data_IF_758374721420
#
_entry.id   IF_758374721420
#
_cell.length_a   1.000
_cell.length_b   1.000
_cell.length_c   1.000
_cell.angle_alpha   90.00
_cell.angle_beta   90.00
_cell.angle_gamma   90.00
#
_symmetry.space_group_name_H-M   'P 1'
#
loop_
_entity.id
_entity.type
_entity.pdbx_description
1 polymer ?
#
# COMPACT_ATOMS: atom_id res chain seq x y z
N UNK A 1 -14.18 3.26 -2.18
CA UNK A 1 -12.52 2.91 -1.67
C UNK A 1 -12.65 1.32 -0.88
N UNK A 2 -11.68 0.70 -1.31
CA UNK A 2 -11.20 -1.23 -0.39
C UNK A 2 -10.27 -1.05 0.28
N UNK A 3 -10.13 -0.53 1.39
CA UNK A 3 -9.27 -0.96 2.82
C UNK A 3 -8.85 -2.33 2.56
N UNK A 4 -7.57 -2.68 3.03
CA UNK A 4 -7.78 -4.44 3.48
C UNK A 4 -8.37 -4.14 5.00
N UNK A 5 -9.44 -4.05 4.85
CA UNK A 5 -10.64 -4.54 5.88
C UNK A 5 -10.76 -5.71 6.07
N UNK A 6 -10.14 -6.51 5.30
CA UNK A 6 -10.25 -8.44 5.71
C UNK A 6 -9.28 -8.46 5.81
N UNK A 7 -7.93 -8.01 5.89
CA UNK A 7 -6.68 -8.00 6.16
C UNK A 7 -6.07 -8.71 7.92
N UNK A 8 -7.16 -7.88 8.43
CA UNK A 8 -6.76 -8.26 9.83
C UNK A 8 -8.14 -9.70 10.26
N UNK A 9 -8.60 -9.61 9.81
CA UNK A 9 -10.09 -10.78 10.20
C UNK A 9 -8.83 -12.17 9.69
N UNK A 10 -8.23 -12.17 8.06
CA UNK A 10 -7.61 -13.39 7.76
C UNK A 10 -6.31 -13.57 8.55
N UNK A 11 -5.75 -12.73 9.09
CA UNK A 11 -4.71 -12.68 10.35
C UNK A 11 -5.09 -13.52 11.30
N UNK A 12 -6.61 -13.35 11.67
CA UNK A 12 -6.71 -13.36 13.45
C UNK A 12 -6.74 -14.55 13.22
N UNK A 13 -7.89 -15.04 11.82
CA UNK A 13 -8.22 -16.73 12.03
C UNK A 13 -7.60 -17.77 11.63
N UNK A 14 -6.36 -17.09 11.17
CA UNK A 14 -5.55 -18.07 10.49
C UNK A 14 -4.21 -18.00 11.31
N UNK A 15 -3.99 -17.48 12.24
CA UNK A 15 -2.74 -17.02 12.98
C UNK A 15 -1.64 -17.70 13.59
N UNK A 16 -2.02 -18.81 13.54
CA UNK A 16 -1.55 -20.00 14.43
C UNK A 16 -1.60 -20.96 13.25
N UNK A 17 -1.86 -21.26 11.64
CA UNK A 17 -2.06 -22.09 10.71
C UNK A 17 -1.48 -20.76 9.37
N UNK A 18 -0.78 -19.28 9.60
CA UNK A 18 -0.82 -19.10 8.24
C UNK A 18 0.50 -19.83 7.42
N UNK A 19 0.19 -19.46 6.19
CA UNK A 19 1.08 -19.79 5.27
C UNK A 19 2.23 -19.16 5.16
N UNK A 20 3.72 -19.77 4.30
CA UNK A 20 4.82 -19.33 4.46
C UNK A 20 4.88 -17.82 3.87
N UNK A 21 3.65 -17.65 3.22
CA UNK A 21 3.50 -16.60 2.35
C UNK A 21 2.17 -16.01 1.86
N UNK A 22 2.36 -14.74 2.16
CA UNK A 22 0.88 -14.44 1.89
C UNK A 22 1.01 -12.73 1.38
N UNK A 23 -0.34 -13.09 0.12
CA UNK A 23 -0.11 -11.44 -0.84
C UNK A 23 -1.11 -10.87 -0.36
N UNK A 24 -1.69 -9.55 0.13
CA UNK A 24 -2.61 -8.83 0.00
C UNK A 24 -2.81 -7.95 -1.12
N UNK A 25 -4.08 -7.69 -1.41
CA UNK A 25 -4.01 -7.02 -2.64
C UNK A 25 -5.61 -6.79 -3.02
N UNK A 26 -6.05 -5.54 -3.58
CA UNK A 26 -7.54 -5.67 -3.94
C UNK A 26 -7.96 -6.29 -5.10
N UNK A 27 -9.32 -6.94 -4.92
CA UNK A 27 -9.87 -8.15 -5.62
C UNK A 27 -9.93 -8.15 -7.34
N UNK A 28 -9.74 -6.84 -7.70
CA UNK A 28 -10.11 -6.01 -9.62
C UNK A 28 -8.46 -6.57 -10.06
N UNK A 29 -8.62 -7.45 -10.81
CA UNK A 29 -8.03 -7.47 -11.78
C UNK A 29 -7.43 -6.44 -12.45
N UNK A 30 -8.05 -5.51 -12.94
CA UNK A 30 -7.71 -3.90 -13.86
C UNK A 30 -7.71 -2.54 -12.66
N UNK A 31 -6.84 -1.81 -12.11
CA UNK A 31 -7.36 -0.99 -11.38
C UNK A 31 -6.46 0.24 -11.15
N UNK A 32 -6.34 0.77 -10.98
CA UNK A 32 -5.13 1.90 -10.72
C UNK A 32 -3.88 1.78 -9.63
N UNK A 33 -4.70 1.02 -8.85
CA UNK A 33 -3.63 0.25 -7.73
C UNK A 33 -2.60 -0.30 -7.75
N UNK A 34 -2.53 -1.09 -9.11
CA UNK A 34 -1.96 -2.37 -9.38
C UNK A 34 -0.55 -1.14 -10.38
N UNK A 35 0.34 -1.44 -9.61
CA UNK A 35 1.87 -0.68 -9.97
C UNK A 35 2.32 -1.53 -11.18
N UNK A 36 1.56 -1.46 -12.73
CA UNK A 36 1.79 -2.16 -13.81
C UNK A 36 1.57 -1.17 -15.18
N UNK A 37 1.72 -1.52 -15.77
CA UNK A 37 2.25 -0.25 -17.17
C UNK A 37 0.20 -0.25 -17.38
N UNK A 38 -0.22 -1.38 -17.49
CA UNK A 38 -1.50 -1.92 -18.07
C UNK A 38 -2.51 -1.93 -16.73
N UNK A 39 -1.91 -1.29 -15.59
CA UNK A 39 -2.61 -1.82 -13.96
C UNK A 39 -3.06 -3.37 -14.16
N UNK A 40 -2.44 -4.26 -14.46
CA UNK A 40 -3.23 -5.41 -14.28
C UNK A 40 -2.36 -6.21 -13.00
N UNK A 41 -3.40 -6.55 -11.99
CA UNK A 41 -3.04 -7.17 -10.86
C UNK A 41 -2.27 -8.39 -10.90
N UNK A 42 -2.82 -9.50 -12.30
CA UNK A 42 -2.17 -10.99 -12.33
C UNK A 42 -0.53 -10.66 -12.96
N UNK A 43 -0.44 -9.93 -13.30
CA UNK A 43 1.04 -9.53 -13.39
C UNK A 43 1.90 -9.10 -12.91
N UNK A 44 1.25 -7.98 -11.59
CA UNK A 44 2.43 -7.60 -10.34
C UNK A 44 2.32 -9.29 -9.76
N UNK A 45 1.84 -10.22 -9.54
CA UNK A 45 1.60 -11.12 -9.03
C UNK A 45 2.38 -12.27 -9.60
N UNK A 46 2.59 -12.54 -10.61
CA UNK A 46 3.36 -13.29 -11.86
C UNK A 46 4.77 -12.94 -11.86
N UNK A 47 5.00 -11.64 -11.81
CA UNK A 47 6.37 -11.04 -11.42
C UNK A 47 7.33 -10.60 -9.87
N UNK A 48 6.21 -11.19 -9.05
CA UNK A 48 6.74 -11.15 -7.82
C UNK A 48 7.48 -11.98 -7.33
N UNK A 49 9.17 -11.45 -6.38
CA UNK A 49 10.16 -12.08 -6.72
C UNK A 49 9.80 -12.70 -4.73
N UNK A 50 9.56 -14.33 -4.79
CA UNK A 50 9.45 -14.37 -3.20
C UNK A 50 10.69 -14.79 -2.71
N UNK A 51 11.64 -14.53 -3.22
CA UNK A 51 12.94 -14.52 -2.61
C UNK A 51 13.43 -13.34 -1.81
N UNK A 52 12.42 -11.54 -2.79
CA UNK A 52 12.79 -10.60 -1.96
C UNK A 52 11.74 -10.36 -0.67
N UNK A 53 10.42 -11.39 -0.83
CA UNK A 53 9.77 -11.13 0.21
C UNK A 53 9.94 -11.84 2.07
N UNK A 54 10.93 -13.30 1.16
CA UNK A 54 11.94 -13.91 2.26
C UNK A 54 13.39 -12.80 2.79
N UNK A 55 13.33 -12.14 1.83
CA UNK A 55 14.87 -11.68 2.80
C UNK A 55 14.45 -10.74 3.21
N UNK A 56 13.32 -10.08 3.22
CA UNK A 56 12.69 -8.53 3.77
C UNK A 56 11.67 -9.17 4.79
N UNK A 57 11.16 -9.97 4.87
CA UNK A 57 10.17 -10.29 5.65
C UNK A 57 8.29 -9.70 4.87
N UNK A 58 8.70 -8.27 4.03
CA UNK A 58 7.65 -7.90 3.78
C UNK A 58 7.76 -7.06 2.64
N UNK A 59 7.01 -6.90 1.64
CA UNK A 59 7.60 -6.25 -0.20
C UNK A 59 6.01 -5.74 -0.06
N UNK A 60 6.02 -4.25 -0.59
CA UNK A 60 4.85 -3.67 -1.39
C UNK A 60 4.96 -4.05 -2.51
N UNK A 61 3.95 -4.14 -3.27
CA UNK A 61 3.57 -4.42 -4.32
C UNK A 61 3.28 -3.23 -5.43
N UNK A 62 3.85 -2.15 -4.44
CA UNK A 62 4.17 -1.01 -5.79
C UNK A 62 5.72 -0.66 -5.61
N UNK A 63 6.18 0.03 -6.41
CA UNK A 63 7.40 0.76 -6.28
C UNK A 63 7.61 2.13 -6.41
N UNK A 64 6.32 2.80 -7.10
CA UNK A 64 6.73 4.26 -7.87
C UNK A 64 5.97 5.03 -6.23
N UNK A 65 6.76 5.89 -6.37
CA UNK A 65 6.53 7.02 -4.70
C UNK A 65 5.22 7.39 -4.73
N UNK A 66 4.62 7.48 -6.06
CA UNK A 66 3.16 8.88 -5.92
C UNK A 66 2.22 7.18 -6.21
N UNK A 67 1.10 7.38 -5.40
CA UNK A 67 1.27 8.34 -4.13
C UNK A 67 1.94 7.75 -2.83
N UNK A 68 1.93 8.60 -2.34
CA UNK A 68 2.41 8.39 -0.51
C UNK A 68 3.81 8.72 -0.43
N UNK A 69 4.55 8.91 -0.94
CA UNK A 69 6.22 8.95 -0.70
C UNK A 69 7.13 10.31 -1.51
N UNK A 70 7.48 10.48 -0.52
CA UNK A 70 8.79 10.07 0.71
C UNK A 70 8.24 10.12 2.06
N UNK A 71 6.70 11.52 2.34
CA UNK A 71 6.26 11.82 2.94
C UNK A 71 4.60 12.07 2.77
N UNK A 72 3.99 11.01 3.33
CA UNK A 72 2.29 11.22 2.90
C UNK A 72 1.64 12.25 3.87
N UNK A 73 2.29 12.04 5.31
CA UNK A 73 1.30 12.05 6.65
C UNK A 73 2.78 12.89 7.56
N UNK A 74 2.45 13.70 8.43
CA UNK A 74 3.04 14.35 9.37
C UNK A 74 2.00 14.61 10.84
N UNK A 75 1.70 13.20 11.47
CA UNK A 75 0.97 13.00 12.80
C UNK A 75 1.41 14.41 13.49
N UNK A 76 2.58 14.82 14.07
CA UNK A 76 2.31 15.52 15.23
C UNK A 76 2.55 16.96 14.88
N UNK A 77 2.25 17.60 12.92
CA UNK A 77 2.03 18.90 12.79
C UNK A 77 1.49 18.75 11.34
N UNK A 78 0.04 18.09 11.42
CA UNK A 78 -0.77 18.49 10.36
C UNK A 78 -0.64 19.69 9.40
N UNK A 79 -0.35 19.45 8.37
CA UNK A 79 0.02 20.22 6.74
C UNK A 79 -0.66 20.32 6.10
N UNK A 80 -1.63 19.34 5.65
CA UNK A 80 -2.45 18.52 4.26
C UNK A 80 -3.30 19.69 4.21
N UNK A 81 -3.24 20.32 3.04
CA UNK A 81 -4.55 21.01 2.42
C UNK A 81 -5.12 20.71 1.41
N UNK A 82 -4.64 19.46 1.00
CA UNK A 82 -5.86 19.08 -0.13
C UNK A 82 -7.10 18.25 -0.10
N UNK A 83 -8.05 17.29 -0.75
CA UNK A 83 -9.36 17.01 -0.46
C UNK A 83 -9.53 16.97 1.08
N UNK A 84 -10.60 16.77 1.41
CA UNK A 84 -10.92 16.96 2.94
C UNK A 84 -10.63 15.60 3.65
N UNK A 85 -10.67 14.73 3.27
CA UNK A 85 -10.44 13.04 3.81
C UNK A 85 -9.04 13.16 4.05
N UNK A 86 -7.91 13.70 2.75
CA UNK A 86 -6.70 13.81 3.54
C UNK A 86 -6.06 15.03 5.05
N UNK A 87 -6.81 16.05 4.84
CA UNK A 87 -6.69 16.60 6.06
C UNK A 87 -7.46 16.24 7.50
N UNK A 88 -8.13 15.29 7.39
CA UNK A 88 -9.13 14.45 8.95
C UNK A 88 -8.27 13.19 8.93
N UNK A 89 -7.76 12.45 7.47
CA UNK A 89 -6.64 11.46 8.25
C UNK A 89 -5.60 11.68 8.63
N UNK A 90 -4.85 12.68 8.36
CA UNK A 90 -3.33 13.71 9.29
C UNK A 90 -4.11 13.67 10.36
N UNK A 91 -5.04 14.52 10.55
CA UNK A 91 -5.73 14.93 12.13
C UNK A 91 -5.94 13.77 13.06
N UNK A 92 -6.29 12.91 12.63
CA UNK A 92 -6.82 11.95 13.43
C UNK A 92 -5.58 10.75 13.63
N UNK A 93 -4.47 10.60 12.36
CA UNK A 93 -3.56 9.57 12.65
C UNK A 93 -2.74 9.72 13.84
N UNK A 94 -2.46 10.64 14.69
CA UNK A 94 -1.47 10.56 15.86
C UNK A 94 -2.62 10.05 17.03
N UNK A 95 -3.42 9.84 17.02
CA UNK A 95 -4.90 9.46 18.01
C UNK A 95 -5.02 8.12 17.78
N UNK A 96 -5.37 7.64 16.67
CA UNK A 96 -5.51 6.59 16.16
C UNK A 96 -4.22 5.64 16.64
N UNK A 97 -3.27 5.90 15.82
CA UNK A 97 -1.90 5.10 16.36
C UNK A 97 -1.28 5.05 17.91
N UNK A 98 -1.62 6.03 18.57
CA UNK A 98 -1.71 6.03 20.23
C UNK A 98 -2.61 4.88 20.32
N UNK A 99 -3.69 4.70 19.73
CA UNK A 99 -4.43 3.66 20.09
C UNK A 99 -4.28 2.16 20.00
N UNK A 100 -3.50 1.94 18.55
CA UNK A 100 -3.22 0.63 17.87
C UNK A 100 -2.07 0.72 18.35
N UNK A 101 -0.94 1.30 18.98
CA UNK A 101 0.15 0.80 19.11
C UNK A 101 0.38 1.51 20.54
N UNK A 102 -0.11 1.00 21.83
CA UNK A 102 0.12 1.33 23.19
C UNK A 102 1.15 1.60 23.85
N UNK A 103 2.00 2.68 23.70
CA UNK A 103 3.13 2.80 24.38
C UNK A 103 4.93 3.14 23.34
N UNK A 104 4.03 2.74 22.28
CA UNK A 104 5.09 3.58 20.77
C UNK A 104 5.06 5.47 20.65
N UNK A 105 6.32 5.29 20.28
CA UNK A 105 6.39 6.74 19.98
C UNK A 105 5.39 7.02 18.76
N UNK A 106 4.76 8.24 18.74
CA UNK A 106 4.10 8.83 17.91
C UNK A 106 5.22 9.20 16.43
N UNK A 107 5.46 8.83 15.14
CA UNK A 107 6.10 9.00 14.26
C UNK A 107 5.82 10.61 13.91
N UNK A 108 7.03 11.31 13.80
CA UNK A 108 6.67 12.49 13.45
C UNK A 108 6.69 12.23 11.86
N UNK A 109 6.97 12.12 11.06
CA UNK A 109 6.48 11.39 9.30
C UNK A 109 6.41 9.79 9.05
N UNK A 110 5.54 9.98 8.25
CA UNK A 110 4.78 8.26 7.62
C UNK A 110 5.37 8.42 6.16
N UNK A 111 5.40 7.80 5.63
CA UNK A 111 5.28 7.59 4.23
C UNK A 111 5.59 6.18 3.68
N UNK A 112 4.66 5.81 3.25
CA UNK A 112 4.48 4.30 2.16
C UNK A 112 3.97 4.61 0.90
N UNK A 113 4.72 3.55 0.01
CA UNK A 113 3.86 3.66 -1.48
C UNK A 113 2.57 3.44 -0.98
N UNK A 114 1.17 4.09 -1.63
CA UNK A 114 0.00 4.10 -1.59
C UNK A 114 -0.46 2.34 -2.02
N UNK A 115 -2.11 2.30 -1.36
CA UNK A 115 -2.54 1.00 -1.67
C UNK A 115 -2.85 0.24 -1.05
N UNK A 116 -1.91 -0.11 -0.05
CA UNK A 116 -1.81 -0.96 1.30
C UNK A 116 -1.75 -2.99 0.79
N UNK A 117 -1.26 -2.79 -0.68
CA UNK A 117 -1.08 -3.85 -1.55
C UNK A 117 0.24 -4.76 -1.06
N UNK A 118 1.23 -5.52 -0.48
CA UNK A 118 2.06 -5.97 0.19
C UNK A 118 1.72 -7.61 -0.11
N UNK A 119 3.17 -8.15 -0.19
CA UNK A 119 3.46 -9.89 0.28
C UNK A 119 4.09 -9.40 1.95
N UNK A 120 3.99 -10.83 2.57
CA UNK A 120 4.33 -10.76 3.92
C UNK A 120 4.76 -12.16 4.01
N UNK A 121 5.61 -12.49 4.62
CA UNK A 121 6.15 -13.54 5.41
C UNK A 121 5.13 -13.90 6.71
N UNK A 122 5.13 -15.44 6.84
CA UNK A 122 4.16 -15.54 8.37
C UNK A 122 5.02 -15.05 9.49
N UNK A 123 6.36 -15.58 9.16
CA UNK A 123 7.30 -14.97 10.44
C UNK A 123 7.11 -13.47 10.42
N UNK A 124 7.03 -12.73 9.69
CA UNK A 124 7.60 -11.09 9.56
C UNK A 124 5.77 -11.12 10.11
N UNK A 125 4.44 -11.78 10.05
CA UNK A 125 3.25 -11.48 10.48
C UNK A 125 3.47 -11.58 11.95
N UNK A 126 3.93 -12.82 12.44
CA UNK A 126 4.27 -13.08 13.97
C UNK A 126 5.17 -12.36 14.53
N UNK A 127 6.02 -11.50 14.45
CA UNK A 127 6.94 -10.37 14.98
C UNK A 127 5.81 -9.57 15.80
N UNK A 128 4.17 -10.06 15.51
CA UNK A 128 3.29 -9.19 16.27
C UNK A 128 2.57 -10.07 16.84
N UNK A 129 2.01 -9.91 17.88
CA UNK A 129 1.20 -10.75 18.68
C UNK A 129 0.09 -10.79 18.26
N UNK A 130 -0.89 -11.52 17.95
CA UNK A 130 -1.94 -12.16 17.45
C UNK A 130 -3.05 -10.87 18.16
N UNK A 131 -3.35 -10.72 19.13
CA UNK A 131 -3.86 -9.75 20.56
C UNK A 131 -3.89 -8.65 19.89
N UNK A 132 -3.16 -8.03 19.13
CA UNK A 132 -2.36 -6.77 18.42
C UNK A 132 -3.32 -6.40 17.30
N UNK A 133 -3.54 -7.44 16.67
CA UNK A 133 -4.52 -7.59 15.23
C UNK A 133 -5.51 -7.76 15.79
N UNK A 134 -6.12 -8.03 16.65
CA UNK A 134 -7.13 -8.04 17.58
C UNK A 134 -7.49 -6.87 17.56
N UNK A 135 -6.80 -5.78 18.22
CA UNK A 135 -6.70 -4.77 18.86
C UNK A 135 -7.40 -4.02 17.64
N UNK A 136 -6.72 -3.69 16.22
CA UNK A 136 -6.59 -3.46 15.35
C UNK A 136 -8.12 -3.77 14.74
N UNK A 137 -7.96 -4.68 14.43
CA UNK A 137 -9.66 -5.02 13.85
C UNK A 137 -10.83 -4.65 14.64
N UNK A 138 -10.50 -4.62 16.48
CA UNK A 138 -11.96 -4.21 17.09
C UNK A 138 -11.49 -2.59 17.00
N UNK A 139 -11.05 -1.84 16.95
CA UNK A 139 -10.90 -0.19 16.03
C UNK A 139 -11.45 -0.01 15.01
N UNK A 140 -10.99 -1.10 14.04
CA UNK A 140 -11.36 -0.70 12.40
C UNK A 140 -13.17 -1.05 12.66
N UNK A 141 -13.56 -1.61 13.59
CA UNK A 141 -15.26 -2.18 13.65
C UNK A 141 -16.23 -1.06 14.69
N UNK A 142 -15.38 -0.37 16.05
CA UNK A 142 -15.53 0.27 16.64
C UNK A 142 -15.45 1.57 16.44
N UNK A 143 -14.90 2.29 15.75
CA UNK A 143 -14.86 3.82 15.26
C UNK A 143 -15.65 4.19 14.26
N UNK A 144 -15.75 5.93 15.02
CA UNK A 144 -16.76 6.38 14.68
C UNK A 144 -16.31 7.22 13.08
N UNK A 145 -14.74 7.08 13.01
CA UNK A 145 -14.79 7.86 11.68
C UNK A 145 -15.07 7.22 10.76
N UNK A 146 -15.44 8.20 9.73
CA UNK A 146 -15.78 7.47 8.34
C UNK A 146 -15.17 6.38 7.80
N UNK A 147 -15.71 5.37 6.84
CA UNK A 147 -14.64 4.72 6.49
C UNK A 147 -13.61 4.85 5.28
N UNK A 148 -13.74 6.30 4.91
CA UNK A 148 -12.34 7.01 4.03
C UNK A 148 -11.21 7.55 5.18
N UNK A 149 -11.82 7.82 5.89
CA UNK A 149 -10.51 8.37 6.96
C UNK A 149 -9.73 7.02 7.18
N UNK A 150 -11.05 6.07 8.29
CA UNK A 150 -10.30 5.23 8.44
C UNK A 150 -9.08 4.28 7.85
N UNK A 151 -10.20 3.98 6.68
CA UNK A 151 -9.33 3.12 5.83
C UNK A 151 -7.81 3.67 5.36
N UNK A 152 -8.02 4.96 5.40
CA UNK A 152 -6.76 6.04 4.50
C UNK A 152 -5.52 5.74 5.81
N UNK A 153 -6.12 5.54 6.85
CA UNK A 153 -5.14 5.76 8.42
C UNK A 153 -4.86 4.26 8.55
N UNK A 154 -5.42 3.28 7.89
CA UNK A 154 -5.06 1.76 7.71
C UNK A 154 -3.91 1.45 6.74
N UNK A 155 -4.32 2.33 5.79
CA UNK A 155 -2.91 2.09 4.46
C UNK A 155 -1.80 2.41 4.78
N UNK A 156 -1.79 3.68 5.46
CA UNK A 156 -0.23 4.19 5.73
C UNK A 156 -0.09 3.65 7.85
N UNK A 157 -0.63 2.81 7.97
CA UNK A 157 -0.06 1.83 9.02
C UNK A 157 0.57 0.51 8.61
N UNK A 158 0.36 -0.32 7.59
CA UNK A 158 0.09 -1.74 7.08
C UNK A 158 2.21 -1.90 7.02
N UNK A 159 2.81 -1.15 6.84
CA UNK A 159 4.23 -1.37 6.77
C UNK A 159 4.92 -1.14 8.06
N UNK A 160 3.92 -0.05 9.06
CA UNK A 160 4.55 0.10 10.38
C UNK A 160 3.82 -1.50 11.18
N UNK A 161 2.73 -1.75 10.72
CA UNK A 161 1.80 -3.19 11.61
C UNK A 161 2.80 -4.27 11.09
N UNK A 162 3.77 -4.28 10.30
CA UNK A 162 5.24 -5.45 9.60
C UNK A 162 6.17 -4.60 10.23
N UNK A 163 6.26 -4.12 11.30
CA UNK A 163 7.80 -3.96 11.50
C UNK A 163 8.84 -3.03 10.72
N UNK A 164 8.26 -2.08 9.52
CA UNK A 164 8.87 -1.23 8.76
C UNK A 164 8.97 0.32 9.46
N UNK A 165 9.70 0.80 9.15
CA UNK A 165 10.28 2.15 9.23
C UNK A 165 8.88 2.79 8.88
N UNK A 166 8.45 4.18 9.97
CA UNK A 166 7.76 5.14 9.31
C UNK A 166 7.55 5.56 8.04
N UNK A 167 8.48 5.42 7.25
CA UNK A 167 9.41 6.33 6.07
C UNK A 167 9.73 4.71 5.96
N UNK A 168 8.84 4.29 4.64
CA UNK A 168 9.32 3.08 4.13
C UNK A 168 9.36 3.18 2.28
N UNK A 169 10.15 4.31 1.66
CA UNK A 169 10.35 4.37 0.68
C UNK A 169 11.75 4.26 -0.19
N UNK A 170 11.85 2.90 -0.32
CA UNK A 170 13.00 2.47 -1.19
C UNK A 170 12.75 3.06 -2.76
N UNK A 171 14.47 3.57 -3.48
CA UNK A 171 14.21 4.13 -4.69
C UNK A 171 13.40 3.24 -5.47
N UNK A 172 12.50 3.69 -6.31
CA UNK A 172 11.80 2.89 -7.41
C UNK A 172 12.34 2.00 -8.09
N UNK A 173 13.64 1.87 -8.87
CA UNK A 173 14.76 1.35 -9.84
C UNK A 173 15.28 -0.18 -8.52
N UNK A 174 15.72 0.13 -7.36
CA UNK A 174 15.54 -0.76 -6.94
C UNK A 174 14.27 -1.95 -6.45
N UNK A 175 13.67 -1.32 -5.85
CA UNK A 175 11.91 -1.93 -5.38
C UNK A 175 11.82 -2.56 -6.72
N UNK A 176 11.90 -2.21 -8.41
CA UNK A 176 11.20 -3.05 -9.59
C UNK A 176 11.93 -3.65 -9.28
N UNK A 177 13.59 -3.84 -9.40
CA UNK A 177 14.50 -4.26 -9.62
C UNK A 177 14.39 -6.10 -8.48
N UNK A 178 14.53 -5.79 -7.49
CA UNK A 178 14.08 -6.41 -5.89
C UNK A 178 13.13 -7.17 -6.23
N UNK A 179 11.88 -6.50 -6.40
CA UNK A 179 10.47 -7.07 -5.87
C UNK A 179 9.81 -7.77 -7.22
N UNK A 180 10.39 -7.47 -8.31
CA UNK A 180 9.60 -7.80 -9.53
C UNK A 180 10.93 -8.33 -10.56
N UNK A 181 11.95 -8.49 -10.58
CA UNK A 181 13.11 -8.28 -11.17
C UNK A 181 12.76 -7.73 -12.42
N UNK A 182 12.79 -6.67 -12.16
CA UNK A 182 13.04 -5.34 -13.24
C UNK A 182 14.04 -4.36 -13.33
N UNK A 183 15.04 -4.71 -13.47
CA UNK A 183 16.19 -4.35 -13.15
C UNK A 183 17.02 -3.23 -14.47
N UNK A 184 16.33 -3.70 -15.15
CA UNK A 184 16.87 -2.56 -17.18
C UNK A 184 16.10 -1.49 -17.16
N UNK A 185 15.67 -0.71 -16.19
CA UNK A 185 14.60 -0.16 -15.90
C UNK A 185 15.08 1.34 -15.91
N UNK A 186 14.71 2.32 -17.12
CA UNK A 186 15.27 4.08 -16.44
C UNK A 186 14.54 4.50 -15.67
N UNK A 187 15.56 4.77 -14.48
CA UNK A 187 14.72 5.24 -13.27
C UNK A 187 15.20 6.72 -12.64
N UNK A 188 14.40 7.36 -11.92
CA UNK A 188 14.82 8.16 -10.65
C UNK A 188 14.36 7.99 -9.26
N UNK A 189 14.96 8.13 -8.43
CA UNK A 189 14.66 7.60 -6.80
C UNK A 189 12.88 7.45 -6.82
N UNK A 190 12.06 8.21 -7.54
CA UNK A 190 10.69 8.54 -7.14
C UNK A 190 9.66 7.28 -8.24
N UNK A 191 10.25 7.38 -9.47
CA UNK A 191 9.97 6.42 -10.69
C UNK A 191 10.57 5.93 -11.47
N UNK A 192 9.94 4.85 -12.32
CA UNK A 192 10.58 4.25 -13.62
C UNK A 192 10.12 4.59 -14.72
N UNK A 193 10.64 4.77 -16.08
CA UNK A 193 9.69 5.41 -17.30
C UNK A 193 9.12 4.26 -17.42
N UNK A 194 7.51 4.44 -18.64
CA UNK A 194 6.75 3.41 -18.78
C UNK A 194 6.11 2.51 -17.77
N UNK A 195 6.54 2.53 -16.48
CA UNK A 195 5.80 1.63 -15.43
C UNK A 195 4.62 2.24 -15.04
N UNK A 196 4.18 3.75 -14.64
CA UNK A 196 3.17 3.79 -13.99
C UNK A 196 2.99 5.30 -14.16
N UNK A 197 1.74 5.20 -14.66
CA UNK A 197 0.95 6.83 -14.56
C UNK A 197 -0.02 6.57 -13.48
N UNK A 198 -0.52 7.87 -12.63
CA UNK A 198 -1.53 8.10 -11.65
C UNK A 198 -2.42 8.80 -13.04
N UNK A 199 -3.44 8.19 -12.70
CA UNK A 199 -4.77 8.75 -13.93
C UNK A 199 -5.72 9.31 -12.48
N UNK A 200 -6.17 10.35 -13.48
CA UNK A 200 -6.82 11.47 -12.31
C UNK A 200 -8.14 11.15 -12.03
N UNK A 201 -8.46 9.71 -11.95
CA UNK A 201 -10.21 9.54 -12.16
C UNK A 201 -9.39 7.87 -11.63
N UNK A 202 -9.79 7.60 -10.61
CA UNK A 202 -9.70 6.31 -10.07
C UNK A 202 -10.92 4.88 -10.44
N UNK A 203 -11.64 5.43 -11.85
CA UNK A 203 -12.15 4.60 -12.30
C UNK A 203 -11.71 4.07 -13.68
N UNK A 204 -11.68 3.37 -13.90
CA UNK A 204 -10.95 2.40 -15.08
C UNK A 204 -12.11 2.04 -16.30
N UNK A 205 -11.21 2.65 -16.98
CA UNK A 205 -12.31 3.06 -18.65
C UNK A 205 -12.86 1.91 -18.75
N UNK A 206 -14.19 2.34 -19.86
CA UNK A 206 -14.63 0.68 -20.48
C UNK A 206 -13.88 0.00 -21.80
N UNK A 207 -13.70 -1.26 -21.54
CA UNK A 207 -13.13 -1.68 -22.28
C UNK A 207 -11.34 -1.77 -21.98
N UNK A 208 -11.32 -1.01 -20.75
CA UNK A 208 -9.21 -1.75 -20.60
C UNK A 208 -9.38 -2.92 -20.71
N UNK A 209 -8.22 -3.30 -20.58
CA UNK A 209 -7.12 -2.30 -21.20
C UNK A 209 -7.15 -2.30 -22.94
N UNK A 210 -7.94 -2.83 -24.21
CA UNK A 210 -7.67 -3.15 -25.18
C UNK A 210 -8.19 -1.67 -25.53
N UNK A 211 -8.72 -0.94 -25.03
CA UNK A 211 -9.69 0.19 -25.63
C UNK A 211 -10.12 0.86 -24.38
N UNK A 212 -10.43 2.49 -24.46
CA UNK A 212 -10.93 3.32 -23.32
C UNK A 212 -10.03 4.21 -22.95
N UNK A 213 -8.56 4.15 -23.23
CA UNK A 213 -7.32 4.73 -22.63
C UNK A 213 -7.29 5.81 -23.51
N UNK A 214 -6.24 7.03 -23.14
CA UNK A 214 -5.94 8.04 -23.33
C UNK A 214 -7.17 9.08 -23.20
N UNK A 215 -7.75 9.29 -22.37
CA UNK A 215 -8.73 10.16 -21.92
C UNK A 215 -8.52 10.17 -20.51
N UNK A 216 -9.14 11.16 -19.43
CA UNK A 216 -9.31 10.87 -17.94
C UNK A 216 -8.49 10.54 -17.37
N UNK A 217 -6.73 10.97 -17.53
CA UNK A 217 -5.29 10.63 -17.31
C UNK A 217 -5.09 9.12 -17.34
N UNK A 218 -5.75 8.17 -18.29
CA UNK A 218 -5.55 6.88 -18.52
C UNK A 218 -4.43 6.89 -19.19
N UNK A 219 -3.33 6.04 -19.51
CA UNK A 219 -2.57 6.12 -20.67
C UNK A 219 -3.43 5.37 -21.91
N UNK A 220 -2.78 5.37 -23.41
CA UNK A 220 -3.06 5.22 -24.14
C UNK A 220 -2.98 3.73 -24.44
N UNK A 221 -3.41 2.81 -24.94
CA UNK A 221 -3.29 1.56 -25.16
C UNK A 221 -2.04 1.51 -25.78
N UNK A 222 -0.71 0.76 -25.16
CA UNK A 222 0.84 0.47 -25.74
C UNK A 222 1.34 1.78 -25.71
N UNK A 223 1.38 2.70 -24.52
CA UNK A 223 1.74 3.49 -24.42
C UNK A 223 3.42 3.11 -23.71
N UNK A 224 3.79 1.77 -23.25
CA UNK A 224 5.06 1.26 -22.68
C UNK A 224 5.58 0.41 -23.53
N UNK A 225 5.07 0.56 -24.83
CA UNK A 225 6.13 0.01 -25.80
C UNK A 225 6.79 1.00 -26.10
#
# INVERSE_FOLDING_TARGET
MFVCLLCPRYIIDRYDSLPDFMIFMHGRRYQWHNDDPIYDGASVISKLQLQAVVKTGYAPLRCTWIPGCPVELHPLKPVDEGPIVRQQTELAFATVFKTLFPGAEVPAEVGATCSSQFAATREQVMLRPKADYERIRKWLVETNLPDDISGRIMEYMWHMIMQKKPVYCPPAGECYCFTFGLCNLECTAARCEKQYVLPTYAAVPDGWPEKGGGENGWPKPGWNQ
#
